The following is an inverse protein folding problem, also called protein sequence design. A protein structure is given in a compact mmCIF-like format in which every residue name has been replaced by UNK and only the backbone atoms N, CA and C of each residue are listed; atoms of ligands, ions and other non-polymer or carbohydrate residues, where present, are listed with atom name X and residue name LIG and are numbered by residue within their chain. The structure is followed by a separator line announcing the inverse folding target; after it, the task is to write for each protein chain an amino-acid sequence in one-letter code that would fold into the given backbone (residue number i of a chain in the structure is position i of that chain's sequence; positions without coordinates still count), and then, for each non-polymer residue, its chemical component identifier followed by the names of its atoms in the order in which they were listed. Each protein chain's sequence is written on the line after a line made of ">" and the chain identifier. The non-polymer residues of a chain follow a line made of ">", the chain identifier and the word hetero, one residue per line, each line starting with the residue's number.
data_IF_611738016116
#
_entry.id   IF_611738016116
#
_cell.length_a   1.000
_cell.length_b   1.000
_cell.length_c   1.000
_cell.angle_alpha   90.00
_cell.angle_beta   90.00
_cell.angle_gamma   90.00
#
_symmetry.space_group_name_H-M   'P 1'
#
loop_
_entity.id
_entity.type
_entity.pdbx_description
1 polymer ?
#
# COMPACT_ATOMS: atom_id res chain seq x y z
N UNK A 1 -28.10 -36.91 -62.32
CA UNK A 1 -26.63 -36.91 -60.98
C UNK A 1 -26.02 -35.59 -61.62
N UNK A 2 -26.33 -34.50 -61.19
CA UNK A 2 -26.16 -33.39 -59.76
C UNK A 2 -24.86 -32.85 -60.32
N UNK A 3 -24.92 -31.25 -60.33
CA UNK A 3 -25.01 -30.23 -59.17
C UNK A 3 -24.03 -30.16 -58.90
N UNK A 4 -23.64 -29.15 -58.13
CA UNK A 4 -24.22 -27.02 -57.92
C UNK A 4 -22.82 -26.58 -57.99
N UNK A 5 -23.18 -25.39 -58.45
CA UNK A 5 -22.20 -24.38 -57.85
C UNK A 5 -22.25 -23.95 -56.53
N UNK A 6 -21.28 -23.73 -56.22
CA UNK A 6 -20.92 -22.96 -54.81
C UNK A 6 -19.63 -22.90 -54.34
N UNK A 7 -19.11 -22.01 -55.30
CA UNK A 7 -18.18 -20.82 -54.47
C UNK A 7 -18.37 -20.30 -52.50
N UNK A 8 -18.43 -21.04 -51.79
CA UNK A 8 -18.43 -20.38 -50.71
C UNK A 8 -17.69 -19.41 -49.94
N UNK A 9 -18.05 -18.15 -50.35
CA UNK A 9 -17.59 -16.91 -49.44
C UNK A 9 -18.07 -17.41 -48.43
N UNK A 10 -16.81 -17.15 -47.66
CA UNK A 10 -17.31 -16.79 -46.23
C UNK A 10 -17.11 -15.31 -46.03
N UNK A 11 -17.95 -14.53 -44.87
CA UNK A 11 -17.97 -13.76 -44.97
C UNK A 11 -16.63 -12.90 -43.86
N UNK A 12 -16.85 -11.51 -44.22
CA UNK A 12 -16.40 -10.72 -42.89
C UNK A 12 -17.38 -9.84 -42.50
N UNK A 13 -17.21 -10.08 -41.43
CA UNK A 13 -18.32 -10.15 -40.46
C UNK A 13 -17.88 -9.84 -38.53
N UNK A 14 -16.90 -8.77 -38.19
CA UNK A 14 -17.05 -8.29 -37.27
C UNK A 14 -17.29 -9.22 -35.83
N UNK A 15 -16.16 -9.32 -34.55
CA UNK A 15 -16.12 -8.16 -33.59
C UNK A 15 -14.66 -7.64 -33.19
N UNK A 16 -14.60 -6.24 -33.19
CA UNK A 16 -13.76 -5.95 -32.17
C UNK A 16 -14.09 -6.66 -30.67
N UNK A 17 -13.59 -7.21 -30.15
CA UNK A 17 -13.33 -7.88 -28.94
C UNK A 17 -12.41 -6.14 -27.94
N UNK A 18 -13.49 -5.37 -27.39
CA UNK A 18 -13.51 -4.43 -26.79
C UNK A 18 -12.84 -5.14 -25.54
N UNK A 19 -10.98 -4.35 -25.63
CA UNK A 19 -9.91 -4.70 -24.39
C UNK A 19 -9.57 -3.58 -23.94
N UNK A 20 -11.11 -3.01 -23.23
CA UNK A 20 -11.57 -1.82 -23.40
C UNK A 20 -11.43 -2.30 -21.15
N UNK A 21 -11.41 -3.11 -21.23
CA UNK A 21 -11.24 -3.44 -19.65
C UNK A 21 -10.06 -3.49 -18.67
N UNK A 22 -8.95 -3.95 -19.80
CA UNK A 22 -7.66 -4.18 -19.08
C UNK A 22 -6.76 -3.36 -18.71
N UNK A 23 -7.00 -1.66 -19.16
CA UNK A 23 -6.62 -0.38 -18.96
C UNK A 23 -6.95 0.26 -18.24
N UNK A 24 -8.01 0.39 -17.87
CA UNK A 24 -8.86 0.79 -16.45
C UNK A 24 -8.78 0.73 -15.68
N UNK A 25 -8.48 -0.55 -15.50
CA UNK A 25 -8.08 -1.37 -14.27
C UNK A 25 -6.73 -1.55 -13.68
N UNK A 26 -5.40 -1.66 -14.91
CA UNK A 26 -3.94 -1.11 -14.52
C UNK A 26 -3.84 0.15 -14.40
N UNK A 27 -4.53 1.44 -14.80
CA UNK A 27 -4.54 3.04 -15.00
C UNK A 27 -5.05 3.06 -13.20
N UNK A 28 -6.21 2.70 -12.93
CA UNK A 28 -6.71 3.12 -11.57
C UNK A 28 -5.97 2.67 -10.61
N UNK A 29 -5.10 1.32 -10.41
CA UNK A 29 -3.83 1.42 -9.90
C UNK A 29 -3.13 1.75 -9.33
N UNK A 30 -2.40 2.49 -10.34
CA UNK A 30 -1.17 3.82 -10.14
C UNK A 30 -1.99 4.89 -9.19
N UNK A 31 -3.15 5.00 -9.94
CA UNK A 31 -3.85 6.10 -9.60
C UNK A 31 -4.04 6.08 -8.03
N UNK A 32 -4.48 4.74 -7.47
CA UNK A 32 -4.76 4.67 -6.11
C UNK A 32 -3.65 4.94 -5.86
N UNK A 33 -2.24 3.89 -6.01
CA UNK A 33 -1.35 4.11 -5.24
C UNK A 33 -0.81 5.38 -4.46
N UNK A 34 -0.94 6.36 -5.74
CA UNK A 34 -0.54 8.20 -5.63
C UNK A 34 -1.37 8.63 -4.70
N UNK A 35 -2.61 8.18 -4.27
CA UNK A 35 -3.82 8.56 -3.90
C UNK A 35 -3.53 8.14 -2.19
N UNK A 36 -3.07 6.99 -2.21
CA UNK A 36 -2.92 6.40 -0.72
C UNK A 36 -1.87 6.79 -0.22
N UNK A 37 -0.42 6.98 -0.94
CA UNK A 37 0.43 7.84 -0.55
C UNK A 37 0.53 9.28 -0.35
N UNK A 38 -0.33 9.55 -0.89
CA UNK A 38 -0.43 11.44 -0.66
C UNK A 38 -1.20 11.41 0.90
N UNK A 39 -2.27 10.41 0.99
CA UNK A 39 -3.14 10.28 2.47
C UNK A 39 -2.05 10.00 3.54
N UNK A 40 -1.02 9.17 3.31
CA UNK A 40 0.51 9.01 4.09
C UNK A 40 0.99 10.25 4.45
N UNK A 41 2.02 10.86 3.29
CA UNK A 41 2.18 11.94 3.56
C UNK A 41 1.43 13.27 4.26
N UNK A 42 0.43 13.68 3.80
CA UNK A 42 -0.29 14.26 4.63
C UNK A 42 -0.17 14.02 6.05
N UNK A 43 -0.46 13.05 6.82
CA UNK A 43 -0.62 12.31 8.30
C UNK A 43 0.48 12.26 8.91
N UNK A 44 1.73 11.71 7.79
CA UNK A 44 2.53 11.47 8.15
C UNK A 44 3.65 13.29 8.87
N UNK A 45 3.58 13.74 7.81
CA UNK A 45 3.87 15.43 7.87
C UNK A 45 2.81 15.81 9.49
N UNK A 46 1.92 15.71 9.55
CA UNK A 46 0.87 15.81 10.47
C UNK A 46 1.62 15.32 11.76
N UNK A 47 2.01 14.46 12.20
CA UNK A 47 2.46 13.32 13.36
C UNK A 47 4.02 13.85 13.54
N UNK A 48 4.38 14.14 12.63
CA UNK A 48 6.01 14.09 12.66
C UNK A 48 6.97 15.33 12.50
N UNK A 49 6.08 16.08 11.89
CA UNK A 49 6.74 17.40 11.72
C UNK A 49 8.03 17.58 10.39
N UNK A 50 7.65 16.83 9.76
CA UNK A 50 9.17 16.38 8.66
C UNK A 50 8.18 16.70 7.53
N UNK A 51 8.96 17.20 6.58
CA UNK A 51 8.25 17.46 5.49
C UNK A 51 9.28 16.16 4.34
N UNK A 52 8.03 15.54 3.47
CA UNK A 52 8.10 14.86 2.78
C UNK A 52 9.07 14.60 1.10
N UNK A 53 9.70 16.07 1.15
CA UNK A 53 10.47 16.19 0.01
C UNK A 53 12.11 15.72 -0.03
N UNK A 54 12.34 14.45 1.16
CA UNK A 54 13.17 13.96 1.33
C UNK A 54 13.80 12.52 1.07
N UNK A 55 12.25 12.18 0.56
CA UNK A 55 12.08 10.26 0.26
C UNK A 55 11.98 9.95 -0.89
N UNK A 56 12.76 8.57 -0.71
CA UNK A 56 12.35 7.66 -2.33
C UNK A 56 11.31 7.75 -3.01
N UNK A 57 10.96 8.61 -3.57
CA UNK A 57 9.23 8.41 -4.07
C UNK A 57 9.19 7.53 -4.74
N UNK A 58 10.05 6.84 -5.85
CA UNK A 58 9.95 5.16 -6.40
C UNK A 58 9.58 4.37 -5.11
N UNK A 59 10.52 4.27 -4.83
CA UNK A 59 10.32 3.52 -3.52
C UNK A 59 8.91 3.34 -2.51
N UNK A 60 8.68 4.91 -2.16
CA UNK A 60 7.42 4.77 -1.66
C UNK A 60 6.33 4.16 -2.12
N UNK A 61 6.47 4.92 -3.66
CA UNK A 61 5.19 4.24 -4.09
C UNK A 61 5.39 2.70 -4.63
N UNK A 62 5.87 1.89 -4.47
CA UNK A 62 6.53 0.59 -4.57
C UNK A 62 5.58 -0.21 -3.54
N UNK A 63 6.67 0.28 -2.20
CA UNK A 63 5.73 -0.45 -0.96
C UNK A 63 4.41 -0.20 -0.74
N UNK A 64 3.52 1.07 -1.14
CA UNK A 64 2.18 1.03 -1.03
C UNK A 64 1.62 0.15 -1.96
N UNK A 65 2.22 0.01 -2.65
CA UNK A 65 1.54 -0.36 -4.23
C UNK A 65 1.90 -2.26 -3.67
N UNK A 66 2.74 -2.68 -2.84
CA UNK A 66 2.66 -4.00 -2.05
C UNK A 66 1.59 -4.17 -1.01
N UNK A 67 1.41 -3.02 -0.30
CA UNK A 67 0.13 -3.06 0.59
C UNK A 67 -1.04 -3.07 0.16
N UNK A 68 -1.55 -2.37 -1.01
CA UNK A 68 -2.40 -2.48 -1.58
C UNK A 68 -3.17 -3.62 -2.30
N UNK A 69 -2.11 -4.36 -2.70
CA UNK A 69 -2.42 -6.35 -3.08
C UNK A 69 -3.20 -6.54 -2.29
N UNK A 70 -2.78 -5.93 -0.65
CA UNK A 70 -3.74 -6.79 0.27
C UNK A 70 -4.84 -6.82 0.61
N UNK A 71 -5.18 -5.35 -0.25
CA UNK A 71 -6.57 -5.01 -0.38
C UNK A 71 -7.21 -5.86 -0.83
N UNK A 72 -8.92 -5.76 -0.16
CA UNK A 72 -9.56 -6.36 -1.80
C UNK A 72 -9.87 -5.60 -2.41
N UNK A 73 -9.94 -6.32 -4.10
CA UNK A 73 -10.58 -5.36 -5.08
C UNK A 73 -11.86 -4.70 -4.99
N UNK A 74 -12.88 -5.25 -4.85
CA UNK A 74 -14.39 -4.27 -4.05
C UNK A 74 -14.19 -3.28 -3.09
N UNK A 75 -13.00 -2.95 -2.16
CA UNK A 75 -12.76 -2.23 -0.98
C UNK A 75 -12.06 -0.60 -1.99
N UNK A 76 -11.06 -1.27 -2.80
CA UNK A 76 -10.13 -0.18 -3.11
C UNK A 76 -10.39 1.13 -3.39
N UNK A 77 -11.18 1.07 -4.00
CA UNK A 77 -12.81 2.76 -4.40
C UNK A 77 -12.63 3.67 -3.17
N UNK A 78 -13.03 2.76 -1.90
CA UNK A 78 -12.92 3.41 -0.68
C UNK A 78 -11.89 3.32 0.13
N UNK A 79 -10.74 2.75 -0.23
CA UNK A 79 -9.00 2.64 0.88
C UNK A 79 -9.30 3.95 1.21
N UNK A 80 -8.58 4.86 0.23
CA UNK A 80 -8.22 6.29 0.84
C UNK A 80 -8.95 6.93 2.01
N UNK A 81 -10.12 6.65 1.74
CA UNK A 81 -11.11 7.41 2.86
C UNK A 81 -11.02 6.67 3.74
N UNK A 82 -11.08 5.34 3.89
CA UNK A 82 -11.01 4.00 5.31
C UNK A 82 -9.56 4.10 5.75
N UNK A 83 -8.34 4.51 5.06
CA UNK A 83 -7.29 4.49 5.88
C UNK A 83 -6.90 6.15 6.70
N UNK A 84 -7.68 7.27 6.22
CA UNK A 84 -7.46 8.44 6.50
C UNK A 84 -8.27 8.16 8.30
N UNK A 85 -9.64 7.78 7.79
CA UNK A 85 -10.07 7.59 9.18
C UNK A 85 -9.46 6.88 10.35
N UNK A 86 -8.80 5.28 9.90
CA UNK A 86 -8.38 5.30 10.72
C UNK A 86 -7.00 5.65 11.15
N UNK A 87 -5.95 6.07 10.14
CA UNK A 87 -4.89 7.29 10.57
C UNK A 87 -5.50 8.24 11.54
N UNK A 88 -6.67 8.75 11.42
CA UNK A 88 -7.07 9.69 12.52
C UNK A 88 -6.96 9.40 14.03
N UNK A 89 -8.02 7.87 13.77
CA UNK A 89 -8.11 7.29 14.48
C UNK A 89 -6.98 7.04 15.42
N UNK A 90 -5.79 6.35 14.97
CA UNK A 90 -4.67 6.12 15.68
C UNK A 90 -3.74 7.17 15.66
N UNK A 91 -3.99 8.07 15.42
CA UNK A 91 -2.97 9.53 15.41
C UNK A 91 -1.99 9.60 16.76
N UNK A 92 -2.37 9.44 18.17
CA UNK A 92 -1.59 9.51 19.05
C UNK A 92 -1.03 8.46 19.44
N UNK A 93 -0.96 6.80 18.42
CA UNK A 93 -0.04 5.56 18.72
C UNK A 93 0.72 5.83 17.42
N UNK A 94 0.45 6.41 16.34
CA UNK A 94 1.53 6.79 15.54
C UNK A 94 2.69 7.71 15.98
N UNK A 95 1.50 8.75 16.85
CA UNK A 95 3.36 9.51 17.40
C UNK A 95 3.73 9.15 17.95
N UNK A 96 3.19 7.91 18.88
CA UNK A 96 4.53 7.23 19.68
C UNK A 96 5.05 6.71 19.48
N UNK A 97 4.75 5.68 18.12
CA UNK A 97 5.85 5.25 17.05
C UNK A 97 6.70 6.34 16.88
N UNK A 98 6.46 7.24 16.11
CA UNK A 98 7.43 8.13 15.97
C UNK A 98 8.44 7.90 16.60
N UNK A 99 7.79 9.23 17.69
CA UNK A 99 8.80 9.42 18.88
C UNK A 99 9.80 8.47 19.71
N UNK A 100 9.39 7.27 19.55
CA UNK A 100 10.11 6.18 20.31
C UNK A 100 10.96 5.16 18.97
N UNK A 101 11.18 5.67 17.98
CA UNK A 101 11.57 4.57 16.91
C UNK A 101 11.48 5.42 15.68
N UNK A 102 11.70 6.18 15.93
CA UNK A 102 12.04 7.42 14.79
C UNK A 102 13.68 8.38 14.60
N UNK A 103 13.82 8.95 13.91
CA UNK A 103 15.13 9.32 13.46
C UNK A 103 15.73 9.81 14.89
N UNK A 104 15.29 10.10 15.56
CA UNK A 104 16.24 10.67 17.45
C UNK A 104 15.88 9.71 18.30
N UNK A 105 16.07 8.23 18.07
CA UNK A 105 15.73 7.45 18.77
C UNK A 105 17.08 6.69 19.33
N UNK A 106 17.07 5.98 20.07
CA UNK A 106 18.39 5.49 20.66
C UNK A 106 18.75 4.35 19.87
N UNK A 107 18.12 4.12 19.03
CA UNK A 107 18.66 2.80 17.84
C UNK A 107 19.20 3.25 16.90
N UNK A 108 20.19 2.02 16.86
CA UNK A 108 21.20 2.05 15.23
C UNK A 108 20.29 2.82 14.67
N UNK A 109 20.83 3.73 13.61
CA UNK A 109 20.72 4.23 12.27
C UNK A 109 20.05 2.78 10.78
N UNK A 110 18.83 2.95 10.39
CA UNK A 110 18.35 2.09 9.36
C UNK A 110 17.85 0.88 10.24
N UNK A 111 18.12 0.58 11.34
CA UNK A 111 16.95 -0.75 12.25
C UNK A 111 15.40 -0.24 12.16
N UNK A 112 14.89 0.62 12.00
CA UNK A 112 13.65 1.18 12.06
C UNK A 112 13.43 1.65 11.00
N UNK A 113 13.98 1.61 9.96
CA UNK A 113 13.97 2.94 8.86
C UNK A 113 12.38 2.83 8.47
N UNK A 114 11.55 1.84 8.26
CA UNK A 114 10.37 2.17 7.43
C UNK A 114 9.78 2.81 8.34
N UNK A 115 9.70 2.93 9.61
CA UNK A 115 9.08 4.32 10.74
C UNK A 115 9.40 5.52 10.17
N UNK A 116 10.68 6.03 9.15
CA UNK A 116 11.01 6.98 8.95
C UNK A 116 10.54 7.27 7.77
N UNK A 117 9.73 6.78 7.05
CA UNK A 117 8.86 6.60 5.44
C UNK A 117 7.29 6.57 5.77
N UNK A 118 6.55 7.58 4.96
CA UNK A 118 5.33 7.73 5.47
C UNK A 118 4.49 6.86 4.87
N UNK A 119 4.73 5.67 3.90
CA UNK A 119 4.43 4.45 3.99
C UNK A 119 4.26 3.68 4.77
N UNK A 120 4.67 3.90 6.06
CA UNK A 120 4.81 2.68 7.13
C UNK A 120 3.49 2.82 7.83
N UNK A 121 2.43 4.30 7.27
CA UNK A 121 1.52 4.16 7.68
C UNK A 121 0.18 3.31 7.45
N UNK A 122 0.41 2.90 5.89
CA UNK A 122 -0.58 2.14 5.42
C UNK A 122 -0.10 0.71 5.48
N UNK A 123 1.73 0.53 6.15
CA UNK A 123 1.81 -0.63 6.57
C UNK A 123 0.90 -1.26 7.82
N UNK A 124 1.07 0.20 8.87
CA UNK A 124 0.15 -0.01 10.06
C UNK A 124 -1.05 -0.87 10.66
N UNK A 125 -1.63 -0.19 9.52
CA UNK A 125 -3.26 -0.34 8.66
C UNK A 125 -3.17 -1.74 8.60
N UNK A 126 -2.36 -2.08 7.22
CA UNK A 126 -2.86 -3.52 6.60
C UNK A 126 -1.83 -4.35 7.99
N UNK A 127 -0.98 -4.04 8.79
CA UNK A 127 -0.23 -5.01 10.24
C UNK A 127 -1.64 -5.14 11.14
N UNK A 128 -2.62 -4.38 11.02
CA UNK A 128 -3.92 -4.69 12.26
C UNK A 128 -4.95 -5.34 11.48
N UNK A 129 -4.94 -5.17 10.02
CA UNK A 129 -6.27 -5.66 9.59
C UNK A 129 -6.06 -6.82 8.48
N UNK A 130 -4.87 -6.98 8.01
CA UNK A 130 -4.38 -8.45 7.08
C UNK A 130 -3.07 -8.84 6.88
N UNK A 131 -2.68 -8.56 8.20
CA UNK A 131 -0.87 -9.26 8.74
C UNK A 131 -0.30 -10.55 8.10
N UNK A 132 -1.35 -11.18 8.21
CA UNK A 132 -0.67 -12.87 7.32
C UNK A 132 -0.51 -12.72 6.14
N UNK A 133 -1.70 -11.93 5.31
CA UNK A 133 -1.60 -11.65 3.81
C UNK A 133 -0.52 -10.38 3.64
N UNK A 134 0.06 -9.27 4.34
CA UNK A 134 0.59 -8.29 4.20
C UNK A 134 2.29 -9.31 4.20
N UNK A 135 2.51 -10.27 5.08
CA UNK A 135 3.80 -11.14 4.81
C UNK A 135 3.86 -11.83 4.47
N UNK A 136 2.68 -12.39 3.36
CA UNK A 136 2.84 -13.75 2.40
C UNK A 136 3.58 -13.18 0.97
N UNK A 137 2.77 -11.63 0.87
CA UNK A 137 2.60 -11.21 -0.47
C UNK A 137 4.16 -10.07 -0.28
N UNK A 138 4.27 -9.94 0.60
CA UNK A 138 5.98 -9.00 1.58
C UNK A 138 7.28 -10.04 0.56
N UNK A 139 6.64 -10.97 1.21
CA UNK A 139 7.88 -11.88 0.54
C UNK A 139 7.85 -12.41 -0.61
N UNK A 140 6.88 -12.78 -1.21
CA UNK A 140 6.53 -12.40 -2.83
C UNK A 140 7.19 -11.79 -3.51
N UNK A 141 7.18 -10.24 -3.15
CA UNK A 141 7.57 -9.64 -3.91
C UNK A 141 9.21 -9.38 -3.66
N UNK A 142 9.96 -10.01 -2.99
CA UNK A 142 11.46 -10.34 -2.88
C UNK A 142 11.72 -9.14 -1.82
N UNK A 143 11.03 -8.47 -0.87
CA UNK A 143 11.11 -7.54 0.27
C UNK A 143 12.10 -7.88 1.31
N UNK A 144 12.88 -7.62 2.01
CA UNK A 144 13.49 -7.62 3.32
C UNK A 144 12.86 -8.18 3.97
N UNK A 145 12.37 -9.65 5.04
CA UNK A 145 11.81 -9.18 5.91
C UNK A 145 11.87 -9.19 7.12
N UNK A 146 13.25 -8.19 7.58
CA UNK A 146 13.28 -7.78 8.84
C UNK A 146 12.60 -6.50 8.96
N UNK A 147 12.96 -5.90 8.21
CA UNK A 147 12.06 -4.34 8.65
C UNK A 147 10.46 -4.16 8.73
N UNK A 148 10.17 -5.46 7.55
CA UNK A 148 8.31 -5.47 8.12
C UNK A 148 7.98 -5.95 9.28
N UNK A 149 9.41 -7.55 9.98
CA UNK A 149 8.77 -7.89 11.12
C UNK A 149 8.96 -6.93 12.32
N UNK A 150 10.08 -6.17 11.81
CA UNK A 150 10.09 -5.10 12.89
C UNK A 150 9.12 -3.90 13.42
N UNK A 151 9.05 -3.55 12.06
CA UNK A 151 7.70 -2.66 12.02
C UNK A 151 6.49 -3.12 12.71
N UNK A 152 5.93 -4.43 12.48
CA UNK A 152 5.10 -5.32 13.54
C UNK A 152 5.24 -5.36 14.62
N UNK A 153 6.64 -5.88 14.89
CA UNK A 153 7.05 -6.21 16.44
C UNK A 153 6.64 -4.56 17.03
N UNK A 154 7.01 -2.92 16.91
CA UNK A 154 6.96 -2.44 17.26
C UNK A 154 5.84 -1.34 17.30
N UNK A 155 4.71 -1.57 15.91
CA UNK A 155 3.45 -0.91 16.37
C UNK A 155 2.73 -1.76 17.48
N UNK A 156 2.35 -3.25 16.97
CA UNK A 156 2.06 -4.32 17.85
C UNK A 156 2.02 -4.16 19.56
N UNK A 157 3.41 -3.67 19.69
CA UNK A 157 3.57 -4.49 21.19
C UNK A 157 4.87 -3.14 21.80
N UNK A 158 5.13 -1.92 21.01
CA UNK A 158 6.16 -1.13 21.27
C UNK A 158 5.71 0.14 21.96
N UNK A 159 4.02 0.50 21.11
CA UNK A 159 3.26 1.59 21.13
C UNK A 159 2.29 1.88 21.91
N UNK A 160 2.15 0.65 23.23
CA UNK A 160 1.84 0.92 24.20
C UNK A 160 1.71 1.91 25.16
N UNK A 161 0.82 2.57 25.86
CA UNK A 161 0.75 3.52 26.97
C UNK A 161 2.17 3.32 27.98
N UNK A 162 3.18 4.10 27.99
CA UNK A 162 3.83 3.62 29.03
C UNK A 162 3.54 3.97 30.67
N UNK A 163 3.08 2.72 31.36
CA UNK A 163 2.82 2.79 32.43
C UNK A 163 3.18 3.82 33.16
N UNK A 164 2.88 4.99 33.68
CA UNK A 164 3.44 5.88 34.58
C UNK A 164 4.62 5.45 35.44
N UNK A 165 5.45 5.06 35.52
CA UNK A 165 6.49 5.47 36.63
C UNK A 165 6.92 6.40 37.15
#
# INVERSE_FOLDING_TARGET
>A
MEADDRAYARPEGQRPAERDGETEGAEAYPELIEQVLAVCEQHYAAVTGTNTDQWDKELSLELVGIALQTVRLAERDAYPQDLEEYLRVNRDRLERLWRRYGPDSPYPRDVYHLVELPESFVLCERIDNARQWLEGVWEEEGQEEKPLERLKKVWLYGTGEEDGR
#
